data_IF_120746502425
#
_entry.id   IF_120746502425
#
_cell.length_a   1.000
_cell.length_b   1.000
_cell.length_c   1.000
_cell.angle_alpha   90.00
_cell.angle_beta   90.00
_cell.angle_gamma   90.00
#
_symmetry.space_group_name_H-M   'P 1'
#
loop_
_entity.id
_entity.type
_entity.pdbx_description
1 polymer ?
#
# COMPACT_ATOMS: atom_id res chain seq x y z
N UNK A 1 -7.59 -13.27 -3.69
CA UNK A 1 -7.15 -12.83 -5.15
C UNK A 1 -6.04 -11.68 -4.53
N UNK A 2 -4.85 -11.79 -5.39
CA UNK A 2 -4.03 -10.76 -5.51
C UNK A 2 -4.59 -9.24 -6.62
N UNK A 3 -3.93 -8.44 -6.13
CA UNK A 3 -3.82 -7.27 -6.75
C UNK A 3 -2.82 -7.18 -7.41
N UNK A 4 -2.66 -7.14 -8.57
CA UNK A 4 -1.46 -7.50 -9.67
C UNK A 4 -0.66 -6.50 -9.30
N UNK A 5 0.54 -6.55 -9.06
CA UNK A 5 1.72 -5.95 -8.54
C UNK A 5 1.94 -4.82 -9.12
N UNK A 6 1.55 -4.81 -10.65
CA UNK A 6 1.73 -3.37 -11.55
C UNK A 6 1.09 -2.49 -11.30
N UNK A 7 -0.08 -2.82 -11.00
CA UNK A 7 -1.45 -1.56 -10.60
C UNK A 7 -1.31 -1.01 -8.85
N UNK A 8 -0.45 -1.63 -8.19
CA UNK A 8 -0.05 -0.99 -6.89
C UNK A 8 1.35 -0.51 -6.96
N UNK A 9 2.29 -0.84 -7.96
CA UNK A 9 3.30 0.11 -8.17
C UNK A 9 3.00 1.31 -9.25
N UNK A 10 1.98 1.37 -9.84
CA UNK A 10 1.48 2.53 -10.09
C UNK A 10 0.46 3.30 -9.63
N UNK A 11 -0.05 2.36 -8.35
CA UNK A 11 -0.90 3.67 -7.28
C UNK A 11 0.42 4.09 -6.48
N UNK A 12 1.19 3.30 -5.96
CA UNK A 12 2.32 3.98 -5.38
C UNK A 12 3.15 5.12 -5.67
N UNK A 13 3.61 5.06 -7.45
CA UNK A 13 3.91 6.08 -8.15
C UNK A 13 3.45 7.38 -8.16
N UNK A 14 1.58 7.46 -8.53
CA UNK A 14 1.20 8.17 -8.39
C UNK A 14 0.98 9.43 -6.79
N UNK A 15 0.73 8.18 -5.86
CA UNK A 15 0.98 9.62 -4.63
C UNK A 15 1.64 9.87 -4.04
N UNK A 16 3.07 8.94 -4.33
CA UNK A 16 4.35 9.46 -4.48
C UNK A 16 4.43 10.99 -4.96
N UNK A 17 3.77 11.03 -6.28
CA UNK A 17 4.16 12.39 -7.27
C UNK A 17 2.76 13.39 -6.86
N UNK A 18 2.28 12.98 -5.68
CA UNK A 18 0.99 13.41 -4.98
C UNK A 18 0.11 13.83 -6.73
N UNK A 19 -0.10 12.99 -7.65
CA UNK A 19 -1.14 12.92 -8.47
C UNK A 19 -2.34 12.12 -8.32
N UNK A 20 -3.21 12.94 -7.43
CA UNK A 20 -4.06 12.01 -6.33
C UNK A 20 -5.36 11.28 -7.48
N UNK A 21 -5.86 13.12 -8.49
CA UNK A 21 -6.84 11.56 -9.26
C UNK A 21 -6.23 10.95 -10.10
N UNK A 22 -5.15 11.00 -10.60
CA UNK A 22 -4.35 9.55 -10.94
C UNK A 22 -5.01 8.08 -10.54
N UNK A 23 -4.10 8.53 -8.92
CA UNK A 23 -3.97 7.22 -7.99
C UNK A 23 -5.28 6.78 -8.16
N UNK A 24 -6.71 7.54 -7.80
CA UNK A 24 -8.16 7.59 -7.59
C UNK A 24 -8.08 6.86 -9.06
N UNK A 25 -8.08 6.86 -9.91
CA UNK A 25 -8.43 5.97 -11.57
C UNK A 25 -8.17 4.57 -11.28
N UNK A 26 -6.60 4.39 -10.62
CA UNK A 26 -5.89 3.28 -10.43
C UNK A 26 -6.80 2.33 -9.43
N UNK A 27 -7.24 2.95 -8.19
CA UNK A 27 -8.02 2.61 -7.55
C UNK A 27 -9.04 1.89 -7.57
N UNK A 28 -9.94 3.07 -8.26
CA UNK A 28 -11.52 2.54 -9.35
C UNK A 28 -11.30 0.93 -10.32
N UNK A 29 -9.57 0.80 -10.64
CA UNK A 29 -9.37 -0.06 -11.50
C UNK A 29 -9.30 -1.61 -10.60
N UNK A 30 -8.50 -1.30 -9.40
CA UNK A 30 -8.71 -2.29 -8.44
C UNK A 30 -9.74 -2.89 -7.72
N UNK A 31 -10.67 -1.95 -7.79
CA UNK A 31 -12.11 -2.36 -7.35
C UNK A 31 -12.84 -3.19 -8.07
N UNK A 32 -12.92 -2.27 -9.15
CA UNK A 32 -13.21 -3.05 -10.49
C UNK A 32 -12.89 -4.56 -10.31
N UNK A 33 -12.13 -4.73 -10.35
CA UNK A 33 -11.39 -6.51 -10.24
C UNK A 33 -11.82 -7.35 -8.94
N UNK A 34 -11.92 -6.34 -7.82
CA UNK A 34 -12.27 -7.12 -6.50
C UNK A 34 -13.58 -7.43 -6.70
N UNK A 35 -14.87 -6.57 -7.02
CA UNK A 35 -16.35 -6.82 -7.37
C UNK A 35 -16.47 -8.49 -7.36
N UNK A 36 -16.02 -8.91 -8.45
CA UNK A 36 -16.26 -10.52 -8.54
C UNK A 36 -15.47 -11.72 -7.63
N UNK A 37 -14.62 -11.23 -6.68
CA UNK A 37 -14.34 -11.89 -5.62
C UNK A 37 -14.81 -12.88 -4.80
N UNK A 38 -16.34 -12.45 -4.48
CA UNK A 38 -17.04 -13.13 -3.49
C UNK A 38 -16.65 -12.52 -1.91
N UNK A 39 -15.50 -11.42 -2.12
CA UNK A 39 -14.70 -11.26 -0.70
C UNK A 39 -15.70 -10.21 -0.24
N UNK A 40 -16.83 -9.31 0.03
CA UNK A 40 -17.02 -8.04 0.21
C UNK A 40 -16.16 -7.63 1.42
N UNK A 41 -16.44 -8.39 2.67
CA UNK A 41 -15.55 -7.80 3.66
C UNK A 41 -14.04 -6.90 3.55
N UNK A 42 -13.08 -8.45 3.05
CA UNK A 42 -11.92 -8.27 2.45
C UNK A 42 -11.62 -7.01 1.34
N UNK A 43 -12.34 -6.48 0.68
CA UNK A 43 -12.77 -6.42 -0.49
C UNK A 43 -12.35 -4.31 0.21
N UNK A 44 -13.70 -4.14 1.12
CA UNK A 44 -14.05 -3.03 1.50
C UNK A 44 -12.78 -2.39 2.46
N UNK A 45 -12.05 -3.59 3.65
CA UNK A 45 -11.07 -2.63 4.27
C UNK A 45 -9.35 -2.70 3.54
N UNK A 46 -9.43 -3.52 2.21
CA UNK A 46 -8.37 -3.32 1.33
C UNK A 46 -8.73 -2.03 0.64
N UNK A 47 -9.74 -1.98 -0.26
CA UNK A 47 -9.94 -0.25 -0.56
C UNK A 47 -9.76 1.04 0.60
N UNK A 48 -10.39 0.71 1.27
CA UNK A 48 -10.14 2.12 2.24
C UNK A 48 -8.97 1.83 3.17
N UNK A 49 -8.15 1.16 3.22
CA UNK A 49 -6.58 1.10 3.13
C UNK A 49 -6.23 2.21 2.16
N UNK A 50 -6.26 1.76 1.28
CA UNK A 50 -5.88 2.38 -0.06
C UNK A 50 -6.10 3.89 -0.20
N UNK A 51 -7.49 4.19 0.06
CA UNK A 51 -8.18 5.82 0.14
C UNK A 51 -7.23 6.28 1.46
N UNK A 52 -7.39 5.36 2.63
CA UNK A 52 -6.55 6.20 3.94
C UNK A 52 -5.27 6.70 3.40
N UNK A 53 -4.44 5.95 2.63
CA UNK A 53 -3.03 6.18 2.22
C UNK A 53 -3.34 7.36 1.22
N UNK A 54 -4.05 7.29 0.57
CA UNK A 54 -3.99 8.90 -0.86
C UNK A 54 -5.04 10.21 0.16
N UNK A 55 -5.53 10.01 1.16
CA UNK A 55 -5.95 10.80 2.09
C UNK A 55 -4.96 11.46 3.25
N UNK A 56 -4.18 10.39 3.94
CA UNK A 56 -3.17 10.76 4.50
C UNK A 56 -1.64 11.76 3.80
N UNK A 57 -1.42 11.22 2.66
CA UNK A 57 -0.11 11.94 1.73
C UNK A 57 -1.24 13.54 1.60
N UNK A 58 -2.14 13.75 0.72
CA UNK A 58 -2.56 14.77 0.77
C UNK A 58 -3.09 15.87 1.67
N UNK A 59 -3.44 15.30 2.41
CA UNK A 59 -3.73 16.15 3.95
C UNK A 59 -2.55 16.34 4.94
N UNK A 60 -1.14 17.64 4.63
CA UNK A 60 -0.37 17.48 5.49
C UNK A 60 -0.64 17.74 7.13
N UNK A 61 -1.77 17.16 7.46
CA UNK A 61 -2.22 17.16 9.11
C UNK A 61 -2.96 16.37 9.22
N UNK A 62 -3.31 15.71 8.72
CA UNK A 62 -4.41 14.28 8.62
C UNK A 62 -4.54 13.42 9.65
N UNK A 63 -5.48 12.71 9.85
CA UNK A 63 -5.69 11.19 11.46
C UNK A 63 -5.18 10.34 11.20
N UNK A 64 -3.99 9.99 9.88
CA UNK A 64 -3.15 9.13 8.91
C UNK A 64 -1.90 9.37 9.07
N UNK A 65 -2.04 9.60 10.23
CA UNK A 65 0.25 10.45 10.41
C UNK A 65 0.83 8.99 10.18
N UNK A 66 0.73 7.92 10.15
CA UNK A 66 1.91 6.96 9.74
C UNK A 66 2.21 7.26 8.12
N UNK A 67 1.48 7.31 6.81
CA UNK A 67 1.67 7.48 5.73
C UNK A 67 2.62 8.87 5.46
N UNK A 68 2.08 10.13 6.26
CA UNK A 68 2.81 11.52 6.04
C UNK A 68 4.02 11.52 6.74
N UNK A 69 4.20 11.05 7.78
CA UNK A 69 5.92 10.84 7.87
C UNK A 69 6.73 9.89 7.91
N UNK A 70 6.16 8.71 7.06
CA UNK A 70 7.02 7.76 5.97
C UNK A 70 8.40 7.93 5.77
N UNK A 71 9.88 7.59 6.53
CA UNK A 71 10.21 7.84 5.85
C UNK A 71 10.97 6.77 4.75
N UNK A 72 11.23 7.18 3.63
CA UNK A 72 11.54 6.23 2.65
C UNK A 72 12.84 5.50 3.06
N UNK A 73 13.85 6.02 3.39
CA UNK A 73 15.19 5.83 3.70
C UNK A 73 15.39 5.22 4.63
N UNK A 74 14.39 5.24 5.96
CA UNK A 74 14.64 4.05 7.07
C UNK A 74 13.97 2.61 6.26
N UNK A 75 14.73 1.67 5.40
CA UNK A 75 14.57 0.61 5.46
C UNK A 75 14.49 -0.90 6.42
N UNK A 76 15.29 -0.52 7.49
CA UNK A 76 14.90 -1.28 8.76
C UNK A 76 13.47 -1.01 9.86
N UNK A 77 13.10 0.27 9.45
CA UNK A 77 11.65 0.65 10.01
C UNK A 77 10.64 -0.17 9.10
N UNK A 78 11.03 0.12 7.49
CA UNK A 78 9.97 0.08 6.37
C UNK A 78 9.51 -1.33 6.85
N UNK A 79 10.59 -2.66 6.76
CA UNK A 79 10.49 -3.63 7.05
C UNK A 79 10.13 -4.22 8.33
N UNK A 80 10.47 -3.66 9.49
CA UNK A 80 9.62 -3.61 10.58
C UNK A 80 8.15 -3.65 10.55
N UNK A 81 7.73 -2.72 9.95
CA UNK A 81 6.23 -2.69 9.49
C UNK A 81 5.55 -3.11 8.37
N UNK A 82 6.10 -3.67 7.55
CA UNK A 82 6.38 -5.01 7.04
C UNK A 82 5.81 -6.25 7.23
N UNK A 83 6.59 -6.68 8.35
CA UNK A 83 6.59 -7.75 8.77
C UNK A 83 5.05 -7.79 9.96
N UNK A 84 5.15 -6.76 10.97
CA UNK A 84 3.85 -6.23 11.47
C UNK A 84 2.24 -6.29 10.86
N UNK A 85 2.46 -5.92 9.38
CA UNK A 85 0.90 -5.65 8.97
C UNK A 85 0.94 -7.11 8.07
N UNK A 86 1.98 -7.97 7.94
CA UNK A 86 1.78 -9.29 7.49
C UNK A 86 1.06 -10.27 8.82
N UNK A 87 1.80 -10.19 9.50
CA UNK A 87 1.01 -10.92 10.44
C UNK A 87 -0.36 -10.69 11.04
N UNK A 88 -0.44 -9.12 11.18
CA UNK A 88 -2.20 -9.17 10.83
C UNK A 88 -3.10 -9.46 10.12
N UNK A 89 -2.51 -9.50 9.08
CA UNK A 89 -2.92 -9.73 7.64
C UNK A 89 -3.20 -11.41 7.88
N UNK A 90 -2.43 -11.99 8.16
CA UNK A 90 -2.44 -13.68 8.25
C UNK A 90 -3.19 -14.05 9.30
N UNK A 91 -3.47 -12.97 10.84
CA UNK A 91 -4.16 -14.01 11.72
C UNK A 91 -5.64 -14.23 11.32
N UNK A 92 -5.90 -15.44 11.59
CA UNK A 92 -7.32 -16.24 11.60
C UNK A 92 -8.21 -16.09 12.47
N UNK A 93 -7.83 -15.28 13.28
CA UNK A 93 -9.23 -14.53 14.43
C UNK A 93 -9.45 -13.43 14.16
N UNK A 94 -9.06 -12.30 13.09
CA UNK A 94 -9.10 -11.12 12.57
C UNK A 94 -10.66 -11.47 11.58
N UNK A 95 -11.48 -10.24 11.66
CA UNK A 95 -12.27 -9.87 10.45
C UNK A 95 -12.00 -10.16 9.39
N UNK A 96 -12.71 -10.57 7.98
CA UNK A 96 -12.31 -10.58 6.72
C UNK A 96 -11.83 -9.00 6.35
N UNK A 97 -12.71 -7.97 6.97
CA UNK A 97 -12.17 -6.56 6.82
C UNK A 97 -11.07 -6.36 7.44
N UNK A 98 -10.17 -6.46 8.09
CA UNK A 98 -8.67 -6.56 8.79
C UNK A 98 -8.06 -7.09 8.22
N UNK A 99 -8.12 -8.07 7.70
CA UNK A 99 -7.61 -8.87 6.64
C UNK A 99 -6.95 -8.51 5.37
N UNK A 100 -8.03 -7.77 4.44
CA UNK A 100 -8.45 -6.84 3.76
C UNK A 100 -7.35 -5.20 3.80
N UNK A 101 -7.25 -5.32 4.43
CA UNK A 101 -7.06 -3.70 5.14
C UNK A 101 -5.28 -3.95 5.80
N UNK A 102 -5.10 -4.93 6.23
CA UNK A 102 -3.31 -4.92 6.46
C UNK A 102 -3.07 -5.65 5.16
N UNK A 103 -3.80 -6.44 4.27
CA UNK A 103 -3.18 -6.94 2.82
C UNK A 103 -2.98 -5.81 2.00
N UNK A 104 -3.87 -4.95 1.95
CA UNK A 104 -3.17 -3.64 1.39
C UNK A 104 -2.05 -2.99 2.02
N UNK A 105 -2.02 -2.68 3.37
CA UNK A 105 -0.78 -1.80 3.81
C UNK A 105 0.42 -2.48 3.36
N UNK A 106 0.47 -4.32 3.28
CA UNK A 106 1.34 -5.16 3.19
C UNK A 106 1.78 -5.26 1.85
N UNK A 107 0.93 -5.40 0.92
CA UNK A 107 1.46 -5.13 -0.57
C UNK A 107 2.08 -3.89 -1.04
N UNK A 108 1.57 -2.72 -0.18
CA UNK A 108 1.57 -1.32 -0.40
C UNK A 108 3.26 -0.92 0.00
N UNK A 109 3.77 -1.81 1.26
CA UNK A 109 4.83 -1.56 2.05
C UNK A 109 6.10 -2.49 1.41
N UNK A 110 5.57 -3.69 0.49
CA UNK A 110 6.46 -4.72 -0.36
C UNK A 110 6.95 -3.47 -1.98
N UNK A 111 5.58 -2.99 -2.43
CA UNK A 111 6.42 -2.06 -3.62
C UNK A 111 7.67 -0.52 -3.08
N UNK A 112 7.38 -0.31 -1.71
CA UNK A 112 8.28 0.42 -1.67
C UNK A 112 9.71 0.09 -1.49
N UNK A 113 9.31 -1.02 -0.05
CA UNK A 113 10.89 -1.92 -0.39
C UNK A 113 11.78 -1.82 -1.78
N UNK A 114 10.79 -2.76 -2.53
CA UNK A 114 11.30 -3.18 -4.21
C UNK A 114 12.15 -1.81 -4.69
N UNK A 115 11.17 -0.77 -4.33
CA UNK A 115 11.38 0.47 -5.25
C UNK A 115 12.92 1.03 -4.38
N UNK A 116 12.81 1.02 -3.17
CA UNK A 116 13.66 1.48 -2.46
C UNK A 116 15.06 0.35 -2.73
N UNK A 117 14.88 -0.82 -2.91
CA UNK A 117 16.01 -1.83 -3.23
C UNK A 117 16.57 -1.69 -4.90
N UNK A 118 15.64 -0.89 -5.43
CA UNK A 118 16.52 -0.90 -7.03
C UNK A 118 17.07 0.17 -7.07
N UNK A 119 16.67 1.45 -6.54
CA UNK A 119 17.89 2.43 -6.38
C UNK A 119 18.69 2.09 -6.01
N UNK A 120 19.40 1.61 -4.83
CA UNK A 120 20.24 1.21 -3.82
C UNK A 120 21.08 0.37 -4.96
N UNK A 121 20.58 -0.39 -6.02
CA UNK A 121 21.15 -1.46 -6.42
C UNK A 121 22.31 -0.70 -8.10
N UNK A 122 21.30 0.29 -8.47
CA UNK A 122 21.89 1.19 -9.77
C UNK A 122 22.91 2.08 -9.20
N UNK A 123 22.58 2.52 -8.01
CA UNK A 123 23.97 3.48 -7.16
C UNK A 123 25.14 2.82 -7.15
N UNK A 124 25.17 1.39 -6.90
CA UNK A 124 26.04 0.57 -6.61
C UNK A 124 26.77 -0.06 -7.73
N UNK A 125 25.95 -0.28 -8.97
CA UNK A 125 26.47 -1.06 -10.51
C UNK A 125 27.29 0.85 -10.88
N UNK A 126 27.17 1.73 -10.80
CA UNK A 126 27.31 3.34 -11.27
C UNK A 126 28.85 3.75 -10.28
N UNK A 127 29.08 3.00 -9.99
CA UNK A 127 30.85 3.13 -9.07
C UNK A 127 31.58 2.34 -9.31
#
# INVERSE_FOLDING_TARGET
MDVPLVLMTRFFQLVSERKFAEAERVLERIHARMKNSGKEEFNKGYLDALNGIILSVRSSGGSYEFFSNLDLTDVPSLKKHYEDFKKNARNRFQADYDIGYFSALTDFLRVILKTVSRTKGEDQANR
#
